data_IF_660771359697
#
_entry.id   IF_660771359697
#
_cell.length_a   1.000
_cell.length_b   1.000
_cell.length_c   1.000
_cell.angle_alpha   90.00
_cell.angle_beta   90.00
_cell.angle_gamma   90.00
#
_symmetry.space_group_name_H-M   'P 1'
#
loop_
_entity.id
_entity.type
_entity.pdbx_description
1 polymer ?
#
# COMPACT_ATOMS: atom_id res chain seq x y z
N UNK A 1 3.95 18.74 19.43
CA UNK A 1 4.53 17.85 20.54
C UNK A 1 4.93 16.45 19.39
N UNK A 2 6.54 16.54 19.17
CA UNK A 2 7.20 15.42 18.62
C UNK A 2 6.27 13.88 19.10
N UNK A 3 5.94 13.10 18.49
CA UNK A 3 5.65 11.88 18.42
C UNK A 3 7.12 10.87 19.47
N UNK A 4 7.21 10.70 20.52
CA UNK A 4 8.35 9.85 20.59
C UNK A 4 8.08 8.49 20.07
N UNK A 5 8.21 8.00 18.65
CA UNK A 5 8.13 6.85 18.14
C UNK A 5 9.30 6.02 19.00
N UNK A 6 9.30 5.27 19.71
CA UNK A 6 10.43 4.02 20.63
C UNK A 6 10.55 3.22 19.39
N UNK A 7 9.80 2.84 18.19
CA UNK A 7 10.17 1.99 17.26
C UNK A 7 11.85 1.86 16.27
N UNK A 8 12.71 3.30 16.88
CA UNK A 8 13.62 3.25 16.23
C UNK A 8 14.86 2.84 16.79
N UNK A 9 14.69 1.19 17.73
CA UNK A 9 15.37 0.59 18.16
C UNK A 9 15.89 -0.49 17.24
N UNK A 10 15.45 -1.19 16.22
CA UNK A 10 15.44 -1.68 14.87
C UNK A 10 16.39 -1.24 13.76
N UNK A 11 17.16 -1.54 14.09
CA UNK A 11 18.44 -1.33 12.78
C UNK A 11 17.56 -1.76 11.42
N UNK A 12 16.91 -2.29 11.30
CA UNK A 12 16.35 -2.83 9.98
C UNK A 12 15.03 -2.10 9.88
N UNK A 13 14.41 -1.35 10.44
CA UNK A 13 13.10 -0.90 10.33
C UNK A 13 13.34 0.83 9.67
N UNK A 14 13.71 1.27 8.49
CA UNK A 14 13.48 2.52 7.96
C UNK A 14 12.19 3.06 7.98
N UNK A 15 11.98 4.28 8.34
CA UNK A 15 11.12 5.44 8.20
C UNK A 15 11.31 6.00 7.58
N UNK A 16 10.65 6.68 6.58
CA UNK A 16 10.17 7.74 5.76
C UNK A 16 9.13 8.99 6.42
N UNK A 17 9.90 10.17 7.05
CA UNK A 17 8.67 10.90 7.41
C UNK A 17 8.49 11.95 5.85
N UNK A 18 7.33 11.81 5.76
CA UNK A 18 7.33 12.32 4.37
C UNK A 18 7.31 13.69 4.53
N UNK A 19 6.84 14.15 6.32
CA UNK A 19 6.74 15.40 5.99
C UNK A 19 7.64 16.82 5.91
N UNK A 20 9.00 16.13 5.95
CA UNK A 20 9.93 16.16 5.43
C UNK A 20 10.53 16.51 3.78
N UNK A 21 9.66 16.21 3.39
CA UNK A 21 9.86 16.08 1.64
C UNK A 21 8.80 15.83 0.88
N UNK A 22 8.45 17.18 0.56
CA UNK A 22 7.19 17.66 -0.25
C UNK A 22 6.97 16.86 -1.62
N UNK A 23 7.96 16.13 -1.80
CA UNK A 23 8.31 15.26 -3.38
C UNK A 23 7.99 13.91 -3.22
N UNK A 24 7.94 13.86 -1.44
CA UNK A 24 8.02 11.95 -1.67
C UNK A 24 7.15 11.16 -1.75
N UNK A 25 6.72 9.94 -2.32
CA UNK A 25 6.26 8.96 -2.77
C UNK A 25 6.34 7.84 -1.81
N UNK A 26 5.91 6.98 -0.96
CA UNK A 26 5.66 5.60 -0.77
C UNK A 26 4.96 4.81 -1.38
N UNK A 27 5.57 3.51 -1.43
CA UNK A 27 5.39 2.24 -2.01
C UNK A 27 5.35 1.08 -0.72
N UNK A 28 4.07 1.08 -0.16
CA UNK A 28 3.68 -0.10 0.82
C UNK A 28 3.43 -1.32 -0.14
N UNK A 29 4.29 -2.47 -0.19
CA UNK A 29 4.34 -3.58 -1.19
C UNK A 29 3.58 -4.16 -0.49
N UNK A 30 2.32 -5.12 -0.93
CA UNK A 30 1.64 -6.14 -0.25
C UNK A 30 1.90 -7.33 -0.85
N UNK A 31 1.09 -8.40 -0.18
CA UNK A 31 1.78 -9.98 -0.14
C UNK A 31 0.48 -10.91 0.52
N UNK A 32 1.34 -11.71 0.50
CA UNK A 32 0.39 -13.02 1.60
C UNK A 32 1.12 -13.00 2.98
N UNK A 33 0.24 -12.74 3.88
CA UNK A 33 0.45 -12.93 4.71
C UNK A 33 0.35 -14.07 5.92
N UNK A 34 1.06 -14.75 5.94
CA UNK A 34 1.45 -16.30 7.01
C UNK A 34 -0.03 -17.13 6.60
N UNK A 35 -0.31 -17.01 5.12
CA UNK A 35 -0.86 -18.16 4.25
C UNK A 35 -2.57 -17.88 5.16
N UNK A 36 -3.42 -16.47 5.60
CA UNK A 36 -4.07 -15.99 6.51
C UNK A 36 -4.58 -15.38 5.11
N UNK A 37 -4.22 -14.34 4.94
CA UNK A 37 -4.54 -12.93 4.53
C UNK A 37 -3.79 -12.56 3.12
N UNK A 38 -4.50 -11.74 1.70
CA UNK A 38 -3.71 -10.86 0.82
C UNK A 38 -3.97 -9.70 1.41
N UNK A 39 -2.72 -9.31 1.49
CA UNK A 39 -2.77 -7.00 1.75
C UNK A 39 -2.19 -7.00 -0.10
N UNK A 40 -3.13 -5.88 -0.63
CA UNK A 40 -2.93 -4.81 -1.70
C UNK A 40 -1.79 -3.92 -1.52
N UNK A 41 -0.91 -3.71 -2.67
CA UNK A 41 0.12 -2.99 -3.00
C UNK A 41 -0.48 -1.44 -3.00
N UNK A 42 0.10 -0.39 -1.73
CA UNK A 42 -0.53 0.50 -1.89
C UNK A 42 0.95 1.58 -2.30
N UNK A 43 0.45 3.03 -3.40
CA UNK A 43 1.01 3.84 -3.85
C UNK A 43 0.71 5.32 -2.83
N UNK A 44 1.36 5.65 -1.76
CA UNK A 44 0.66 7.29 -1.72
C UNK A 44 1.47 8.39 -1.29
N UNK A 45 0.93 9.72 -1.43
CA UNK A 45 1.98 10.81 -0.51
C UNK A 45 0.57 11.58 -0.01
N UNK A 46 1.64 12.43 1.05
CA UNK A 46 0.69 13.00 1.92
C UNK A 46 0.59 14.37 1.18
N UNK A 47 1.18 14.76 0.13
CA UNK A 47 1.65 16.07 -0.51
C UNK A 47 0.79 15.94 -2.26
N UNK A 48 -0.42 15.39 -2.09
CA UNK A 48 -0.61 15.36 -3.68
C UNK A 48 -0.63 16.55 -4.82
N UNK A 49 -0.88 17.56 -3.85
CA UNK A 49 -1.10 19.16 -4.23
C UNK A 49 0.09 19.75 -4.72
N UNK A 50 1.76 19.10 -4.42
CA UNK A 50 2.68 18.94 -4.87
C UNK A 50 2.74 18.56 -6.47
N UNK A 51 3.45 19.26 -7.13
CA UNK A 51 3.47 18.97 -8.52
C UNK A 51 4.45 18.08 -8.72
N UNK A 52 5.61 18.22 -7.98
CA UNK A 52 6.77 16.87 -8.48
C UNK A 52 5.90 15.96 -7.66
N UNK A 53 5.69 15.69 -6.58
CA UNK A 53 4.76 14.62 -5.60
C UNK A 53 3.66 14.12 -6.76
N UNK A 54 3.19 14.66 -7.41
CA UNK A 54 2.08 13.73 -8.14
C UNK A 54 2.84 13.77 -9.33
N UNK A 55 3.23 14.49 -10.11
CA UNK A 55 3.91 13.62 -11.27
C UNK A 55 4.47 12.22 -11.11
N UNK A 56 5.68 12.02 -9.85
CA UNK A 56 6.20 10.91 -9.13
C UNK A 56 5.26 10.03 -8.93
N UNK A 57 4.12 10.18 -7.57
CA UNK A 57 3.30 9.13 -7.81
C UNK A 57 2.32 8.38 -8.86
N UNK A 58 2.11 9.38 -10.30
CA UNK A 58 1.41 9.15 -11.49
C UNK A 58 2.80 8.11 -12.43
N UNK A 59 4.03 8.55 -12.39
CA UNK A 59 4.89 7.80 -13.24
C UNK A 59 5.24 6.50 -12.67
N UNK A 60 4.84 6.07 -10.94
CA UNK A 60 5.41 4.76 -10.14
C UNK A 60 4.07 4.10 -10.88
N UNK A 61 2.76 5.16 -10.62
CA UNK A 61 1.24 4.01 -10.76
C UNK A 61 1.62 3.40 -11.64
N UNK A 62 1.34 4.47 -13.11
CA UNK A 62 1.54 3.46 -14.65
C UNK A 62 2.80 2.43 -14.48
N UNK A 63 3.96 2.40 -13.87
CA UNK A 63 4.67 1.65 -13.76
C UNK A 63 4.22 0.41 -13.15
N UNK A 64 3.47 0.27 -12.12
CA UNK A 64 2.81 -0.63 -11.79
C UNK A 64 1.67 -1.12 -12.55
N UNK A 65 0.99 -0.57 -13.14
CA UNK A 65 -0.51 -1.03 -13.94
C UNK A 65 0.05 -1.97 -15.14
N UNK A 66 1.19 -2.12 -15.37
CA UNK A 66 1.18 -3.19 -16.53
C UNK A 66 1.46 -4.65 -16.00
N UNK A 67 1.53 -4.58 -14.41
CA UNK A 67 1.51 -6.44 -13.70
C UNK A 67 0.65 -7.12 -13.03
N UNK A 68 -0.72 -5.23 -13.06
CA UNK A 68 -1.82 -5.32 -12.05
C UNK A 68 -3.10 -6.20 -12.92
N UNK A 69 -4.07 -6.93 -12.32
CA UNK A 69 -5.19 -7.41 -13.09
C UNK A 69 -5.87 -6.68 -12.65
N UNK A 70 -6.20 -6.17 -11.81
CA UNK A 70 -7.80 -5.08 -12.14
C UNK A 70 -7.28 -3.38 -10.67
N UNK A 71 -7.66 -2.97 -10.93
CA UNK A 71 -8.03 -1.80 -9.93
C UNK A 71 -9.73 -1.91 -9.11
N UNK A 72 -9.33 -1.84 -7.75
CA UNK A 72 -10.33 -2.24 -6.77
C UNK A 72 -10.28 -1.16 -5.82
N UNK A 73 -11.10 0.03 -5.97
CA UNK A 73 -11.40 0.60 -4.67
C UNK A 73 -9.68 1.90 -4.21
N UNK A 74 -9.26 2.21 -5.72
CA UNK A 74 -7.86 2.32 -5.49
C UNK A 74 -6.43 1.55 -5.60
N UNK A 75 -6.83 0.41 -4.81
CA UNK A 75 -6.03 -0.49 -4.73
C UNK A 75 -5.03 -0.84 -6.13
N UNK A 76 -4.43 -1.24 -6.29
CA UNK A 76 -4.05 -2.10 -7.97
C UNK A 76 -3.45 -3.74 -7.14
N UNK A 77 -4.19 -4.54 -7.88
CA UNK A 77 -3.99 -5.78 -7.57
C UNK A 77 -3.73 -6.34 -8.19
N UNK A 78 -2.18 -6.98 -8.27
CA UNK A 78 -1.35 -7.93 -8.81
C UNK A 78 -2.39 -8.92 -9.77
N UNK A 79 -1.50 -9.88 -10.84
CA UNK A 79 -1.93 -10.85 -11.52
C UNK A 79 -2.40 -11.77 -10.58
N UNK A 80 -0.80 -12.08 -9.78
CA UNK A 80 -0.85 -13.32 -9.18
C UNK A 80 -1.84 -13.25 -7.87
N UNK A 81 -1.42 -11.66 -7.32
CA UNK A 81 -2.86 -11.69 -6.14
C UNK A 81 -3.57 -11.91 -6.20
N UNK A 82 -4.26 -11.59 -7.32
CA UNK A 82 -5.88 -12.16 -7.63
C UNK A 82 -6.14 -13.37 -8.16
N UNK A 83 -5.27 -14.11 -8.65
CA UNK A 83 -5.92 -15.51 -8.73
C UNK A 83 -5.84 -16.38 -7.09
N UNK A 84 -5.39 -15.83 -6.30
CA UNK A 84 -5.60 -16.42 -5.21
C UNK A 84 -7.31 -15.54 -3.91
N UNK A 85 -7.70 -14.36 -4.68
CA UNK A 85 -8.89 -13.70 -4.31
C UNK A 85 -9.88 -14.39 -3.65
N UNK A 86 -10.36 -15.57 -4.08
CA UNK A 86 -11.19 -16.49 -3.47
C UNK A 86 -10.68 -17.41 -2.55
N UNK A 87 -9.52 -17.59 -1.71
CA UNK A 87 -8.55 -18.28 -1.40
C UNK A 87 -8.23 -18.02 -0.09
N UNK A 88 -7.54 -16.21 -0.35
CA UNK A 88 -7.28 -15.69 1.00
C UNK A 88 -8.69 -14.32 1.46
N UNK A 89 -8.38 -13.86 2.54
CA UNK A 89 -9.30 -12.94 2.81
C UNK A 89 -8.64 -12.06 2.24
N UNK A 90 -8.94 -10.83 1.80
CA UNK A 90 -8.62 -9.41 1.17
C UNK A 90 -8.30 -8.49 1.73
N UNK A 91 -7.39 -8.40 3.03
CA UNK A 91 -7.12 -7.21 3.80
C UNK A 91 -6.63 -5.90 3.12
N UNK A 92 -7.68 -4.78 3.63
CA UNK A 92 -6.57 -3.57 3.74
C UNK A 92 -6.51 -2.14 4.40
N UNK A 93 -7.05 -2.90 6.16
CA UNK A 93 -6.08 -2.41 7.24
C UNK A 93 -5.24 -3.73 8.06
N UNK A 94 -5.94 -4.18 8.43
CA UNK A 94 -4.98 -5.28 9.02
C UNK A 94 -5.64 -6.66 9.16
N UNK A 95 -5.42 -7.69 9.60
CA UNK A 95 -5.54 -8.78 10.07
C UNK A 95 -7.35 -9.07 10.92
N UNK A 96 -7.07 -7.91 12.05
CA UNK A 96 -7.86 -8.08 12.81
C UNK A 96 -9.45 -7.34 12.42
N UNK A 97 -8.79 -6.74 11.74
CA UNK A 97 -10.36 -5.59 11.18
C UNK A 97 -11.14 -6.10 10.80
N UNK A 98 -12.44 -5.54 10.51
CA UNK A 98 -13.98 -6.55 10.63
C UNK A 98 -13.91 -6.34 8.84
N UNK A 99 -14.11 -8.12 8.76
CA UNK A 99 -14.61 -8.21 7.40
C UNK A 99 -15.05 -7.39 6.05
N UNK A 100 -16.01 -6.48 7.10
CA UNK A 100 -16.64 -5.57 6.15
C UNK A 100 -15.73 -4.40 4.87
N UNK A 101 -14.34 -4.09 5.81
CA UNK A 101 -13.35 -3.57 5.31
C UNK A 101 -12.35 -4.20 3.93
N UNK A 102 -13.23 -5.40 3.95
CA UNK A 102 -11.96 -6.15 2.92
C UNK A 102 -12.25 -6.08 1.41
N UNK A 103 -11.30 -5.82 0.84
CA UNK A 103 -11.59 -5.87 -0.65
C UNK A 103 -12.59 -7.09 -1.27
N UNK A 104 -13.58 -6.91 -1.36
CA UNK A 104 -14.62 -7.96 -2.14
C UNK A 104 -14.65 -7.78 -3.43
N UNK A 105 -14.18 -8.94 -4.26
CA UNK A 105 -14.12 -9.24 -5.85
C UNK A 105 -15.79 -9.49 -6.34
N UNK A 106 -16.33 -9.73 -7.05
CA UNK A 106 -17.45 -9.97 -7.24
C UNK A 106 -16.82 -11.57 -8.23
#
# INVERSE_FOLDING_TARGET
MKRKNNMCQDNSIFFLDQELNESSVVINIGGIYEDKALFPTEISTIWYENIESKELYTMLKKSCEKYVACTKNGYLIGKDAYLYKNQYRFCTIGIDSPQIYDLKFE
#
